data_IF_787854079697
#
_entry.id   IF_787854079697
#
_cell.length_a   1.000
_cell.length_b   1.000
_cell.length_c   1.000
_cell.angle_alpha   90.00
_cell.angle_beta   90.00
_cell.angle_gamma   90.00
#
_symmetry.space_group_name_H-M   'P 1'
#
loop_
_entity.id
_entity.type
_entity.pdbx_description
1 polymer ?
#
# COMPACT_ATOMS: atom_id res chain seq x y z
N UNK A 1 -5.10 -16.44 11.89
CA UNK A 1 -5.04 -16.13 10.51
C UNK A 1 -3.09 -15.97 9.88
N UNK A 2 -3.07 -16.79 8.94
CA UNK A 2 -1.36 -16.63 8.78
C UNK A 2 -0.68 -15.64 8.41
N UNK A 3 0.66 -15.14 8.93
CA UNK A 3 1.34 -14.25 8.77
C UNK A 3 1.23 -14.09 7.05
N UNK A 4 1.78 -15.14 6.64
CA UNK A 4 1.41 -15.42 4.74
C UNK A 4 0.09 -14.52 4.37
N UNK A 5 -0.99 -14.80 5.30
CA UNK A 5 -1.99 -14.27 4.50
C UNK A 5 -2.41 -12.97 4.86
N UNK A 6 -1.85 -12.31 6.05
CA UNK A 6 -2.20 -10.85 6.57
C UNK A 6 -0.95 -10.15 5.22
N UNK A 7 0.21 -10.22 5.04
CA UNK A 7 1.13 -10.08 3.91
C UNK A 7 0.67 -9.56 3.01
N UNK A 8 -0.20 -10.74 2.58
CA UNK A 8 -0.63 -10.73 1.81
C UNK A 8 -2.47 -9.70 1.25
N UNK A 9 -3.10 -9.73 2.45
CA UNK A 9 -4.38 -8.26 1.91
C UNK A 9 -3.26 -6.88 2.55
N UNK A 10 -2.44 -6.97 3.10
CA UNK A 10 -1.41 -5.66 3.05
C UNK A 10 -1.33 -5.18 1.28
N UNK A 11 -0.59 -5.89 0.95
CA UNK A 11 -0.10 -5.76 -0.28
C UNK A 11 -1.17 -5.67 -1.28
N UNK A 12 -2.40 -6.37 -1.45
CA UNK A 12 -3.64 -5.90 -1.89
C UNK A 12 -3.91 -4.47 -1.44
N UNK A 13 -4.14 -4.63 -0.44
CA UNK A 13 -4.63 -2.86 0.02
C UNK A 13 -3.69 -1.83 -0.36
N UNK A 14 -2.54 -2.03 -0.24
CA UNK A 14 -1.95 -0.83 -0.64
C UNK A 14 -1.62 -0.87 -2.57
N UNK A 15 -2.31 -1.76 -3.00
CA UNK A 15 -1.80 -1.81 -4.75
C UNK A 15 -3.43 -1.19 -4.76
N UNK A 16 -4.63 -1.23 -4.45
CA UNK A 16 -5.86 -0.47 -4.26
C UNK A 16 -5.72 0.78 -3.81
N UNK A 17 -4.82 1.21 -3.13
CA UNK A 17 -5.09 2.61 -2.49
C UNK A 17 -4.11 3.60 -3.99
N UNK A 18 -3.24 3.13 -4.09
CA UNK A 18 -1.97 3.81 -5.36
C UNK A 18 -3.41 4.03 -6.67
N UNK A 19 -4.13 2.48 -6.74
CA UNK A 19 -4.68 2.71 -7.96
C UNK A 19 -6.28 3.62 -8.19
N UNK A 20 -6.42 3.87 -6.72
CA UNK A 20 -7.87 4.52 -6.47
C UNK A 20 -6.79 5.89 -6.35
N UNK A 21 -5.34 6.22 -6.19
CA UNK A 21 -4.99 7.69 -5.92
C UNK A 21 -4.70 8.17 -7.31
N UNK A 22 -4.71 7.03 -8.63
CA UNK A 22 -5.03 7.29 -9.87
C UNK A 22 -6.21 7.78 -11.09
N UNK A 23 -7.26 7.22 -10.29
CA UNK A 23 -8.79 6.64 -11.02
C UNK A 23 -9.20 8.35 -10.40
N UNK A 24 -9.59 8.34 -9.15
CA UNK A 24 -10.55 9.08 -8.66
C UNK A 24 -9.88 10.72 -9.06
N UNK A 25 -8.88 11.09 -9.59
CA UNK A 25 -8.46 12.67 -9.75
C UNK A 25 -9.09 12.45 -11.38
N UNK A 26 -9.09 11.55 -11.61
CA UNK A 26 -9.80 11.23 -13.66
C UNK A 26 -11.52 11.94 -13.33
N UNK A 27 -11.96 11.95 -12.10
CA UNK A 27 -13.39 12.08 -11.77
C UNK A 27 -13.08 13.38 -10.92
N UNK A 28 -12.64 13.52 -10.40
CA UNK A 28 -12.80 14.66 -8.79
C UNK A 28 -11.00 15.44 -9.23
N UNK A 29 -11.55 16.94 -9.31
CA UNK A 29 -10.44 17.83 -8.80
C UNK A 29 -10.23 17.76 -7.12
N UNK A 30 -9.24 17.05 -7.44
CA UNK A 30 -7.99 16.31 -6.36
C UNK A 30 -6.84 17.73 -6.24
N UNK A 31 -6.75 18.23 -4.96
CA UNK A 31 -5.38 18.83 -5.23
C UNK A 31 -4.34 18.02 -5.10
N UNK A 32 -3.23 18.58 -5.12
CA UNK A 32 -2.04 18.31 -5.61
C UNK A 32 -1.43 17.69 -4.07
N UNK A 33 -1.60 18.26 -3.13
CA UNK A 33 -1.55 17.72 -1.81
C UNK A 33 -1.74 16.45 -1.58
N UNK A 34 -3.46 16.49 -1.64
CA UNK A 34 -4.36 15.15 -1.43
C UNK A 34 -4.10 14.10 -2.47
N UNK A 35 -3.46 14.37 -3.73
CA UNK A 35 -2.67 13.09 -4.49
C UNK A 35 -1.87 12.96 -3.78
N UNK A 36 -0.73 13.70 -3.54
CA UNK A 36 0.34 13.72 -3.37
C UNK A 36 0.61 12.71 -1.84
N UNK A 37 -0.34 12.34 -0.83
CA UNK A 37 -1.23 11.88 0.17
C UNK A 37 -1.27 10.67 -0.14
N UNK A 38 -1.81 10.48 -0.74
CA UNK A 38 -2.64 9.18 -1.16
C UNK A 38 -2.10 8.37 -1.81
N UNK A 39 -1.23 8.43 -2.70
CA UNK A 39 0.50 8.43 -3.12
C UNK A 39 1.34 7.49 -2.06
N UNK A 40 1.43 8.56 -1.28
CA UNK A 40 2.67 8.13 -0.31
C UNK A 40 1.86 7.33 0.46
N UNK A 41 0.70 7.27 0.79
CA UNK A 41 0.09 6.30 2.02
C UNK A 41 0.24 4.83 0.77
N UNK A 42 -0.35 4.84 -0.08
CA UNK A 42 0.03 3.37 -0.93
C UNK A 42 1.37 3.03 -0.85
N UNK A 43 2.36 3.49 -1.21
CA UNK A 43 3.71 3.50 -1.23
C UNK A 43 3.67 3.04 -0.14
N UNK A 44 3.64 3.92 1.21
CA UNK A 44 4.02 3.58 2.14
C UNK A 44 3.83 1.76 2.92
N UNK A 45 2.33 1.78 3.14
CA UNK A 45 2.13 0.68 2.67
C UNK A 45 2.71 -0.84 2.57
N UNK A 46 3.39 -0.40 1.01
CA UNK A 46 3.82 -1.42 0.30
C UNK A 46 4.98 -1.54 1.06
N UNK A 47 5.72 -0.30 1.04
CA UNK A 47 7.31 -0.77 1.84
C UNK A 47 7.20 -1.60 3.09
N UNK A 48 6.01 -1.28 3.52
CA UNK A 48 5.59 -1.37 5.39
C UNK A 48 5.78 -3.15 4.59
N UNK A 49 4.41 -3.57 4.13
CA UNK A 49 4.23 -4.79 3.72
C UNK A 49 5.90 -5.65 3.19
N UNK A 50 6.85 -4.99 2.10
CA UNK A 50 7.60 -5.93 2.33
C UNK A 50 8.64 -5.89 3.15
N UNK A 51 9.00 -4.70 3.89
CA UNK A 51 10.06 -4.96 5.04
C UNK A 51 9.24 -5.59 6.22
N UNK A 52 8.65 -5.58 6.65
CA UNK A 52 7.75 -6.49 7.86
C UNK A 52 7.74 -8.01 7.46
N UNK A 53 7.73 -7.96 5.91
CA UNK A 53 7.57 -9.52 5.78
C UNK A 53 9.07 -10.09 5.21
N UNK A 54 10.00 -9.52 4.74
CA UNK A 54 11.00 -9.76 4.67
C UNK A 54 12.21 -9.57 6.06
N UNK A 55 11.85 -9.25 7.04
CA UNK A 55 12.22 -9.34 8.57
C UNK A 55 12.15 -10.78 8.95
N UNK A 56 11.00 -11.67 8.32
CA UNK A 56 10.88 -12.47 9.48
C UNK A 56 12.34 -13.39 9.84
N UNK A 57 12.88 -13.33 10.73
CA UNK A 57 13.98 -13.81 11.01
C UNK A 57 14.24 -15.44 10.16
N UNK A 58 15.44 -15.92 9.84
CA UNK A 58 15.57 -16.76 8.95
C UNK A 58 15.93 -18.08 10.42
N UNK A 59 15.16 -18.46 11.42
CA UNK A 59 14.93 -19.56 12.29
C UNK A 59 14.20 -20.56 11.58
N UNK A 60 14.97 -21.35 11.33
CA UNK A 60 14.61 -22.87 10.61
C UNK A 60 13.78 -23.59 11.60
#
# INVERSE_FOLDING_TARGET
MNEQKKTRILIIDGILIISLSQIVPQFLEISDMAKGLMMGVGIGILVVAIVFNSYRPANR
#
